data_IF_784857454361
#
_entry.id   IF_784857454361
#
_cell.length_a   1.000
_cell.length_b   1.000
_cell.length_c   1.000
_cell.angle_alpha   90.00
_cell.angle_beta   90.00
_cell.angle_gamma   90.00
#
_symmetry.space_group_name_H-M   'P 1'
#
loop_
_entity.id
_entity.type
_entity.pdbx_description
1 polymer ?
#
# COMPACT_ATOMS: atom_id res chain seq x y z
N UNK A 1 42.58 15.57 4.07
CA UNK A 1 44.08 16.25 3.72
C UNK A 1 44.51 17.19 3.31
N UNK A 2 44.68 18.49 4.11
CA UNK A 2 45.10 19.60 4.00
C UNK A 2 46.03 19.58 3.07
N UNK A 3 46.04 20.64 2.47
CA UNK A 3 47.57 20.82 1.36
C UNK A 3 48.27 22.04 2.52
N UNK A 4 49.23 21.77 3.13
CA UNK A 4 49.97 22.02 3.91
C UNK A 4 51.61 22.86 3.40
N UNK A 5 51.40 24.07 3.11
CA UNK A 5 52.42 24.21 2.03
C UNK A 5 53.92 25.15 2.64
N UNK A 6 53.89 25.06 4.16
CA UNK A 6 54.88 25.56 4.42
C UNK A 6 55.42 24.70 6.06
N UNK A 7 56.62 24.64 6.94
CA UNK A 7 56.87 24.38 7.83
C UNK A 7 56.20 25.04 8.49
N UNK A 8 55.43 24.32 9.72
CA UNK A 8 54.58 24.93 10.75
C UNK A 8 53.68 23.74 11.65
N UNK A 9 53.42 23.92 12.97
CA UNK A 9 52.00 23.52 13.37
C UNK A 9 50.92 24.04 12.94
N UNK A 10 50.37 23.23 12.37
CA UNK A 10 48.82 23.42 12.44
C UNK A 10 47.52 22.99 13.16
N UNK A 11 46.70 23.94 13.91
CA UNK A 11 45.74 23.41 14.28
C UNK A 11 44.83 23.17 13.48
N UNK A 12 44.34 21.74 13.86
CA UNK A 12 42.94 21.39 12.86
C UNK A 12 41.72 21.30 13.45
N UNK A 13 40.67 22.14 13.91
CA UNK A 13 39.52 21.78 15.07
C UNK A 13 38.84 21.01 13.93
N UNK A 14 38.97 19.72 14.42
CA UNK A 14 37.93 18.76 13.79
C UNK A 14 36.42 19.02 14.76
N UNK A 15 35.77 19.56 14.34
CA UNK A 15 34.24 19.60 15.00
C UNK A 15 33.80 18.35 15.60
N UNK A 16 33.90 17.94 15.87
CA UNK A 16 33.40 16.31 17.16
C UNK A 16 32.37 16.50 17.79
N UNK A 17 31.31 17.91 17.37
CA UNK A 17 30.29 18.24 18.48
C UNK A 17 29.34 16.86 17.65
N UNK A 18 28.48 16.46 18.84
CA UNK A 18 27.24 15.53 19.20
C UNK A 18 26.69 15.78 17.60
N UNK A 19 26.40 15.01 16.63
CA UNK A 19 25.72 15.08 15.44
C UNK A 19 24.39 14.75 15.86
N UNK A 20 23.11 15.43 16.01
CA UNK A 20 21.92 15.30 16.80
C UNK A 20 21.47 14.51 15.53
N UNK A 21 20.54 13.49 16.03
CA UNK A 21 19.79 12.66 14.99
C UNK A 21 18.40 13.20 14.40
N UNK A 22 18.81 13.32 13.24
CA UNK A 22 17.74 14.29 12.43
C UNK A 22 16.38 12.66 12.18
N UNK A 23 15.23 13.39 12.17
CA UNK A 23 13.76 12.82 11.73
C UNK A 23 13.78 12.57 10.40
N UNK A 24 14.15 11.23 9.72
CA UNK A 24 13.58 10.86 8.28
C UNK A 24 12.54 11.05 7.74
N UNK A 25 12.28 11.49 6.60
CA UNK A 25 11.22 12.43 5.86
C UNK A 25 10.10 10.62 5.66
N UNK A 26 8.36 10.81 6.53
CA UNK A 26 7.79 9.61 6.70
C UNK A 26 5.97 9.32 5.43
N UNK A 27 6.69 10.69 4.56
CA UNK A 27 5.40 11.02 3.80
C UNK A 27 5.74 10.64 2.43
N UNK A 28 6.70 10.00 1.68
CA UNK A 28 7.45 9.64 0.30
C UNK A 28 6.49 8.63 0.02
N UNK A 29 5.31 8.52 -1.13
CA UNK A 29 5.33 7.15 -1.40
C UNK A 29 5.72 6.78 -2.32
N UNK A 30 5.81 5.64 -2.38
CA UNK A 30 6.12 4.68 -4.21
C UNK A 30 4.71 3.71 -4.22
N UNK A 31 4.10 4.10 -5.39
CA UNK A 31 2.88 3.11 -5.97
C UNK A 31 3.99 2.30 -7.16
N UNK A 32 3.58 1.13 -7.41
CA UNK A 32 3.41 0.29 -8.47
C UNK A 32 2.48 0.09 -9.15
N UNK A 33 2.05 0.33 -10.79
CA UNK A 33 1.03 0.10 -11.45
C UNK A 33 1.42 -0.09 -12.81
N UNK A 34 0.15 -0.28 -13.29
CA UNK A 34 0.46 -0.03 -15.28
C UNK A 34 0.24 1.50 -15.38
N UNK A 35 0.85 2.49 -16.17
CA UNK A 35 0.73 3.13 -16.90
C UNK A 35 -0.20 2.93 -17.67
N UNK A 36 -1.33 3.54 -18.49
CA UNK A 36 -2.39 3.84 -19.33
C UNK A 36 -1.83 3.60 -20.78
N UNK A 37 -1.75 2.68 -21.61
CA UNK A 37 -0.91 2.15 -22.75
C UNK A 37 0.16 2.14 -23.13
N UNK A 38 0.96 1.62 -21.80
CA UNK A 38 1.99 1.08 -21.20
C UNK A 38 2.37 -0.53 -21.74
N UNK A 39 2.70 -1.09 -22.95
CA UNK A 39 3.02 -2.23 -23.32
C UNK A 39 3.44 -3.22 -22.04
N UNK A 40 4.98 -2.44 -22.24
CA UNK A 40 6.34 -3.02 -21.59
C UNK A 40 6.59 -2.31 -20.38
N UNK A 41 6.97 -2.65 -19.37
CA UNK A 41 7.39 -2.00 -18.19
C UNK A 41 8.72 -1.37 -18.44
N UNK A 42 8.70 -0.39 -17.18
CA UNK A 42 9.92 0.32 -17.13
C UNK A 42 10.70 0.13 -16.55
N UNK A 43 12.47 0.16 -16.51
CA UNK A 43 13.26 -0.32 -15.68
C UNK A 43 13.29 0.18 -15.09
N UNK A 44 12.89 1.71 -14.61
CA UNK A 44 13.28 2.74 -13.40
C UNK A 44 12.34 3.06 -13.15
N UNK A 45 12.21 3.94 -11.45
CA UNK A 45 10.92 3.95 -11.14
C UNK A 45 11.28 5.67 -11.01
N UNK A 46 10.19 6.75 -11.64
CA UNK A 46 10.05 7.91 -11.83
C UNK A 46 9.44 8.51 -10.27
N UNK A 47 10.28 9.89 -10.39
CA UNK A 47 9.71 10.42 -9.16
C UNK A 47 8.91 11.93 -9.36
N UNK A 48 7.95 11.96 -8.48
CA UNK A 48 6.73 13.27 -8.95
C UNK A 48 6.79 13.75 -7.86
N UNK A 49 6.69 15.32 -8.34
CA UNK A 49 6.57 16.41 -6.64
C UNK A 49 4.65 16.84 -6.95
N UNK A 50 4.69 16.46 -8.09
CA UNK A 50 2.90 17.19 -8.20
C UNK A 50 2.53 16.31 -8.81
N UNK A 51 0.68 16.33 -9.05
CA UNK A 51 0.01 15.31 -10.19
C UNK A 51 0.15 16.02 -11.50
N UNK A 52 0.29 17.47 -11.41
CA UNK A 52 0.49 17.92 -13.04
C UNK A 52 1.88 17.87 -13.67
N UNK A 53 3.01 17.56 -12.76
CA UNK A 53 4.33 16.87 -13.41
C UNK A 53 4.43 15.06 -14.06
N UNK A 54 3.27 14.33 -13.00
CA UNK A 54 2.73 13.71 -13.45
C UNK A 54 1.79 13.17 -14.82
N UNK A 55 0.88 14.25 -15.14
CA UNK A 55 0.38 14.40 -16.38
C UNK A 55 1.09 14.62 -16.96
N UNK A 56 1.85 15.91 -16.97
CA UNK A 56 3.05 16.15 -18.29
C UNK A 56 3.85 15.15 -18.65
N UNK A 57 4.37 14.15 -17.64
CA UNK A 57 5.09 13.04 -17.91
C UNK A 57 4.86 11.87 -19.34
N UNK A 58 3.21 11.67 -18.31
CA UNK A 58 2.16 10.52 -19.19
C UNK A 58 1.27 11.12 -19.28
N UNK A 59 0.73 11.94 -20.53
CA UNK A 59 -0.21 12.92 -21.11
C UNK A 59 -1.47 11.70 -21.64
N UNK A 60 -0.89 10.65 -21.61
CA UNK A 60 -1.98 9.44 -21.69
C UNK A 60 -3.10 9.50 -21.13
N UNK A 61 -2.43 9.24 -19.55
CA UNK A 61 -3.45 8.99 -18.69
C UNK A 61 -4.61 9.73 -18.78
N UNK A 62 -4.49 11.31 -19.07
CA UNK A 62 -5.34 12.21 -19.20
C UNK A 62 -6.91 11.32 -20.33
N UNK A 63 -6.74 10.97 -21.16
CA UNK A 63 -7.45 10.08 -22.15
C UNK A 63 -7.91 8.82 -21.59
N UNK A 64 -7.47 8.23 -20.67
CA UNK A 64 -7.61 6.89 -20.31
C UNK A 64 -6.97 6.47 -18.71
N UNK A 65 -7.71 7.29 -17.89
CA UNK A 65 -7.16 6.89 -16.42
C UNK A 65 -7.72 5.68 -16.31
N UNK A 66 -6.28 5.53 -14.97
CA UNK A 66 -6.52 3.74 -14.62
C UNK A 66 -6.06 3.57 -12.78
N UNK A 67 -6.14 2.92 -12.47
CA UNK A 67 -6.49 2.71 -10.99
C UNK A 67 -5.33 3.23 -10.37
N UNK A 68 -3.45 3.36 -11.49
CA UNK A 68 -2.87 4.19 -10.63
C UNK A 68 -2.37 5.42 -10.55
N UNK A 69 -3.58 5.73 -12.20
CA UNK A 69 -2.94 7.27 -11.93
C UNK A 69 -4.38 7.98 -11.00
N UNK A 70 -5.56 7.62 -10.70
CA UNK A 70 -6.32 8.20 -9.96
C UNK A 70 -6.14 7.70 -8.28
N UNK A 71 -4.79 7.05 -8.19
CA UNK A 71 -3.81 6.69 -7.05
C UNK A 71 -3.20 7.74 -6.86
N UNK A 72 -2.21 8.13 -7.76
CA UNK A 72 -1.67 9.06 -7.63
C UNK A 72 -2.11 10.36 -7.64
N UNK A 73 -3.15 10.96 -8.42
CA UNK A 73 -4.19 12.17 -8.11
C UNK A 73 -4.49 12.02 -6.74
N UNK A 74 -5.26 10.64 -6.04
CA UNK A 74 -5.78 10.60 -4.49
C UNK A 74 -4.85 11.20 -3.54
N UNK A 75 -3.23 10.57 -3.94
CA UNK A 75 -2.20 10.81 -2.88
C UNK A 75 -1.80 12.49 -2.77
N UNK A 76 -1.52 12.89 -4.15
CA UNK A 76 -1.48 14.55 -4.23
C UNK A 76 -2.81 15.49 -3.72
N UNK A 77 -4.05 15.54 -3.97
CA UNK A 77 -5.50 15.89 -3.44
C UNK A 77 -5.16 15.68 -1.56
N UNK A 78 -4.41 14.82 -1.47
CA UNK A 78 -5.23 14.28 0.34
C UNK A 78 -3.84 14.90 0.87
N UNK A 79 -2.80 15.43 0.54
CA UNK A 79 -1.77 16.45 1.29
C UNK A 79 -0.25 15.06 0.88
N UNK A 80 -0.34 14.38 -0.14
CA UNK A 80 0.72 13.84 -0.80
C UNK A 80 1.61 14.75 -1.15
N UNK A 81 3.29 14.89 -1.30
CA UNK A 81 4.12 15.46 -1.65
C UNK A 81 4.86 15.32 -2.38
N UNK A 82 5.22 14.06 -2.23
CA UNK A 82 6.31 13.32 -3.13
C UNK A 82 6.18 12.01 -3.01
N UNK A 83 6.39 11.19 -4.77
CA UNK A 83 5.68 10.04 -4.85
C UNK A 83 6.89 9.65 -5.72
N UNK A 84 7.11 8.13 -5.84
CA UNK A 84 7.69 7.23 -6.78
C UNK A 84 6.76 6.20 -7.57
N UNK A 85 6.66 6.48 -8.86
CA UNK A 85 6.07 5.19 -9.68
C UNK A 85 6.95 4.49 -10.14
N UNK A 86 6.49 3.61 -10.43
CA UNK A 86 7.08 1.83 -10.95
C UNK A 86 5.95 1.65 -12.31
N UNK A 87 6.36 1.49 -13.29
CA UNK A 87 5.64 1.51 -14.23
C UNK A 87 5.84 -0.24 -14.51
N UNK A 88 4.76 -0.97 -14.51
CA UNK A 88 5.15 -2.30 -14.52
C UNK A 88 4.24 -3.19 -16.09
N UNK A 89 3.63 -2.26 -16.90
CA UNK A 89 3.13 -2.26 -18.04
C UNK A 89 2.13 -3.51 -17.95
N UNK A 90 1.40 -3.96 -19.19
CA UNK A 90 0.48 -4.83 -19.15
C UNK A 90 0.80 -6.33 -18.52
N UNK A 91 1.14 -6.56 -17.67
CA UNK A 91 2.25 -7.51 -16.83
C UNK A 91 1.13 -8.02 -16.09
N UNK A 92 -0.01 -7.48 -15.17
CA UNK A 92 -0.70 -7.72 -14.16
C UNK A 92 0.19 -8.57 -12.90
N UNK A 93 1.79 -8.21 -13.11
CA UNK A 93 2.42 -8.32 -11.71
C UNK A 93 3.31 -7.22 -10.76
N UNK A 94 3.78 -6.96 -10.01
CA UNK A 94 3.97 -6.08 -9.10
C UNK A 94 5.15 -6.08 -8.15
N UNK A 95 6.14 -7.39 -9.14
CA UNK A 95 7.16 -8.07 -8.36
C UNK A 95 7.71 -9.34 -9.13
N UNK A 96 8.86 -9.35 -9.63
CA UNK A 96 9.36 -10.53 -10.12
C UNK A 96 10.50 -11.00 -9.42
N UNK A 97 10.79 -12.21 -8.40
CA UNK A 97 11.87 -12.62 -8.10
C UNK A 97 12.92 -12.33 -8.45
N UNK A 98 14.13 -12.27 -8.58
CA UNK A 98 15.59 -11.84 -9.11
C UNK A 98 15.32 -10.90 -10.71
N UNK A 99 14.10 -10.22 -10.83
CA UNK A 99 13.94 -9.15 -11.53
C UNK A 99 13.90 -7.67 -11.15
N UNK A 100 14.66 -6.98 -12.05
CA UNK A 100 14.84 -5.15 -11.97
C UNK A 100 13.65 -4.76 -12.32
N UNK A 101 12.08 -4.79 -11.99
CA UNK A 101 10.97 -4.57 -12.08
C UNK A 101 9.93 -4.54 -11.05
N UNK A 102 9.15 -3.49 -11.05
CA UNK A 102 7.73 -3.11 -10.01
C UNK A 102 8.61 -2.95 -8.61
N UNK A 103 8.27 -3.39 -7.76
CA UNK A 103 8.39 -3.33 -6.06
C UNK A 103 9.87 -3.04 -5.92
N UNK A 104 10.65 -4.20 -7.16
CA UNK A 104 12.60 -4.03 -6.98
C UNK A 104 13.21 -3.06 -7.33
N UNK A 105 12.53 -2.20 -8.40
CA UNK A 105 12.81 -0.70 -8.50
C UNK A 105 13.28 0.17 -7.23
N UNK A 106 12.04 0.12 -6.22
CA UNK A 106 12.14 1.08 -5.16
C UNK A 106 12.81 0.29 -3.96
N UNK A 107 13.90 -0.82 -3.98
CA UNK A 107 14.99 -1.09 -3.22
C UNK A 107 16.29 -0.06 -2.79
N UNK A 108 17.00 0.44 -3.99
CA UNK A 108 17.94 1.38 -3.61
C UNK A 108 17.25 3.17 -3.32
N UNK A 109 15.87 3.15 -3.23
CA UNK A 109 15.72 4.85 -2.93
C UNK A 109 14.83 4.52 -1.31
N UNK A 110 15.52 4.98 -0.49
CA UNK A 110 15.63 5.07 1.01
C UNK A 110 14.64 5.94 1.36
N UNK A 111 14.35 6.75 0.53
CA UNK A 111 13.11 8.18 0.54
C UNK A 111 11.72 7.62 0.99
N UNK A 112 11.35 6.36 0.34
CA UNK A 112 10.16 5.60 0.63
C UNK A 112 9.89 5.24 1.85
N UNK A 113 8.51 5.82 2.31
CA UNK A 113 8.20 5.32 3.76
C UNK A 113 6.96 4.58 3.21
N UNK A 114 6.05 4.55 2.15
CA UNK A 114 5.03 3.96 1.99
C UNK A 114 4.97 3.59 0.73
N UNK A 115 4.28 2.22 0.61
CA UNK A 115 4.71 1.94 -0.65
C UNK A 115 2.92 1.42 -0.72
N UNK A 116 2.31 1.41 -2.08
CA UNK A 116 1.27 0.81 -2.97
C UNK A 116 1.29 0.31 -4.09
N UNK A 117 0.66 -0.83 -4.63
CA UNK A 117 0.39 -1.35 -5.66
C UNK A 117 -1.21 -1.32 -6.06
N UNK A 118 -1.83 0.14 -6.31
CA UNK A 118 -3.41 0.24 -6.53
C UNK A 118 -3.87 -0.35 -7.41
N UNK A 119 -4.69 -1.15 -6.47
CA UNK A 119 -6.06 -1.96 -7.54
C UNK A 119 -5.36 -3.50 -7.58
N UNK A 120 -4.24 -3.67 -7.24
CA UNK A 120 -4.03 -5.12 -7.39
C UNK A 120 -4.18 -5.68 -5.95
N UNK A 121 -5.04 -6.68 -5.98
CA UNK A 121 -5.82 -7.30 -4.89
C UNK A 121 -5.88 -8.84 -5.15
N UNK A 122 -4.69 -9.58 -5.74
CA UNK A 122 -4.44 -10.94 -5.82
C UNK A 122 -3.50 -11.22 -4.41
N UNK A 123 -3.68 -12.64 -4.39
CA UNK A 123 -2.79 -13.07 -3.35
C UNK A 123 -1.03 -12.55 -3.25
N UNK A 124 -0.66 -12.99 -4.43
CA UNK A 124 0.58 -12.89 -5.10
C UNK A 124 1.70 -11.15 -4.83
N UNK A 125 -0.14 -10.36 -4.98
CA UNK A 125 0.63 -8.71 -5.46
C UNK A 125 0.62 -8.15 -3.74
N UNK A 126 -0.51 -8.64 -2.61
CA UNK A 126 -0.33 -8.98 -1.38
C UNK A 126 0.63 -9.29 -0.78
N UNK A 127 1.06 -10.57 -1.05
CA UNK A 127 2.28 -11.15 -0.54
C UNK A 127 3.73 -10.80 -0.85
N UNK A 128 3.80 -10.00 -2.12
CA UNK A 128 4.77 -9.58 -2.68
C UNK A 128 5.04 -7.74 -2.02
N UNK A 129 3.90 -6.91 -2.02
CA UNK A 129 4.24 -6.10 -1.32
C UNK A 129 4.51 -6.28 0.15
N UNK A 130 3.78 -7.42 1.06
CA UNK A 130 4.46 -7.71 2.19
C UNK A 130 5.77 -8.03 2.30
N UNK A 131 6.55 -8.73 1.32
CA UNK A 131 7.63 -9.00 1.89
C UNK A 131 8.90 -8.19 1.25
N UNK A 132 8.41 -7.25 0.31
CA UNK A 132 8.84 -6.15 0.09
C UNK A 132 9.37 -4.72 1.02
N UNK A 133 7.84 -4.63 2.38
CA UNK A 133 8.16 -4.18 3.30
C UNK A 133 8.70 -4.47 4.82
N UNK A 134 8.29 -6.09 4.75
CA UNK A 134 9.23 -6.64 5.80
C UNK A 134 10.68 -6.99 5.49
N UNK A 135 11.41 -7.14 4.33
CA UNK A 135 12.26 -7.26 4.21
C UNK A 135 13.24 -6.03 4.08
N UNK A 136 12.64 -4.92 4.25
CA UNK A 136 13.44 -3.16 3.72
C UNK A 136 13.61 -2.72 5.17
N UNK A 137 11.66 -2.96 5.98
CA UNK A 137 11.81 -2.44 7.16
C UNK A 137 11.76 -1.12 7.57
N UNK A 138 11.59 -0.14 6.60
CA UNK A 138 12.10 1.58 6.26
C UNK A 138 10.47 1.72 6.24
N UNK A 139 9.73 0.86 5.03
CA UNK A 139 8.37 1.12 5.21
C UNK A 139 7.18 0.41 5.39
N UNK A 140 6.19 0.89 5.35
CA UNK A 140 5.18 0.60 5.34
C UNK A 140 4.21 0.18 4.16
N UNK A 141 3.04 -0.47 3.85
CA UNK A 141 2.45 -1.02 2.52
C UNK A 141 1.20 -1.04 3.04
N UNK A 142 0.57 -0.45 1.76
CA UNK A 142 -0.93 0.28 2.09
C UNK A 142 -1.73 -0.51 0.72
N UNK A 143 -2.38 -1.78 1.29
CA UNK A 143 -3.00 -2.62 0.58
C UNK A 143 -4.65 -2.81 0.41
N UNK A 144 -4.94 -2.33 -0.85
CA UNK A 144 -6.65 -2.24 -0.83
C UNK A 144 -6.97 -3.72 -1.06
N UNK A 145 -8.48 -3.43 -0.50
CA UNK A 145 -9.41 -4.67 -0.18
C UNK A 145 -9.84 -4.99 -1.46
N UNK A 146 -10.90 -5.83 -1.63
CA UNK A 146 -11.34 -6.39 -3.26
C UNK A 146 -12.09 -4.91 -3.44
N UNK A 147 -12.66 -4.85 -4.93
CA UNK A 147 -13.44 -3.53 -5.48
C UNK A 147 -14.72 -4.20 -4.60
N UNK A 148 -15.20 -5.07 -5.27
CA UNK A 148 -16.65 -6.01 -5.53
C UNK A 148 -16.65 -6.95 -4.94
N UNK A 149 -18.16 -6.39 -3.52
CA UNK A 149 -17.87 -7.44 -2.42
C UNK A 149 -19.73 -7.08 -2.10
N UNK A 150 -20.25 -8.20 -2.31
CA UNK A 150 -21.53 -8.00 -2.27
C UNK A 150 -21.60 -8.28 -0.41
N UNK A 151 -22.99 -7.55 0.39
CA UNK A 151 -23.15 -7.50 1.53
C UNK A 151 -23.45 -8.96 2.03
N UNK A 152 -23.44 -10.07 1.44
CA UNK A 152 -23.85 -11.30 2.11
C UNK A 152 -22.40 -11.83 2.22
N UNK A 153 -21.24 -11.07 1.23
CA UNK A 153 -19.76 -11.94 1.48
C UNK A 153 -18.90 -11.20 1.91
N UNK A 154 -19.48 -9.91 3.05
CA UNK A 154 -18.20 -9.25 3.92
C UNK A 154 -17.73 -9.56 5.08
N UNK A 155 -18.51 -11.00 5.32
CA UNK A 155 -17.72 -11.71 6.22
C UNK A 155 -16.35 -12.28 5.73
N UNK A 156 -16.31 -12.46 4.14
CA UNK A 156 -15.34 -12.86 3.40
C UNK A 156 -13.63 -12.46 4.21
N UNK A 157 -13.64 -10.93 4.10
CA UNK A 157 -12.98 -9.91 4.53
C UNK A 157 -12.17 -10.26 5.96
N UNK A 158 -13.31 -11.17 6.69
CA UNK A 158 -12.45 -12.08 7.94
C UNK A 158 -11.22 -12.86 7.72
N UNK A 159 -11.46 -13.37 6.74
CA UNK A 159 -10.39 -14.85 6.51
C UNK A 159 -9.86 -14.18 5.24
N UNK A 160 -8.42 -14.60 5.54
CA UNK A 160 -7.09 -14.42 4.70
C UNK A 160 -7.33 -15.22 3.39
N UNK A 161 -6.90 -14.58 2.16
CA UNK A 161 -7.32 -15.40 0.69
C UNK A 161 -5.94 -16.24 0.66
N UNK A 162 -7.08 -17.56 0.84
CA UNK A 162 -5.70 -18.93 0.52
C UNK A 162 -5.38 -19.10 -0.59
N UNK A 163 -4.40 -18.94 -1.05
CA UNK A 163 -3.42 -19.78 -2.37
C UNK A 163 -4.38 -20.77 -2.46
N UNK A 164 -4.93 -21.20 -3.36
CA UNK A 164 -5.16 -22.37 -3.88
C UNK A 164 -3.98 -23.31 -3.83
N UNK A 165 -3.88 -24.32 -3.17
CA UNK A 165 -2.68 -25.43 -3.34
C UNK A 165 -2.30 -25.12 -4.78
N UNK A 166 -0.96 -25.49 -5.25
CA UNK A 166 -0.58 -25.36 -6.48
C UNK A 166 -1.20 -27.01 -7.28
N UNK A 167 -2.14 -26.75 -8.01
CA UNK A 167 -2.66 -28.05 -8.46
C UNK A 167 -1.52 -29.48 -8.25
N UNK A 168 -1.95 -30.15 -7.33
CA UNK A 168 -0.99 -31.63 -7.05
C UNK A 168 -0.88 -31.88 -8.25
N UNK A 169 0.57 -31.77 -8.74
CA UNK A 169 1.04 -32.68 -10.00
C UNK A 169 0.22 -33.93 -10.35
N UNK A 170 -0.60 -33.93 -11.12
CA UNK A 170 -2.01 -35.11 -11.24
C UNK A 170 -0.50 -36.95 -10.78
N UNK A 171 -0.63 -37.17 -10.10
CA UNK A 171 0.10 -38.22 -9.45
C UNK A 171 -0.71 -39.44 -10.35
N UNK A 172 0.00 -39.81 -10.92
CA UNK A 172 -0.85 -40.89 -12.01
C UNK A 172 -1.53 -41.91 -10.99
N UNK A 173 -2.59 -41.98 -11.52
CA UNK A 173 -3.70 -42.41 -10.93
C UNK A 173 -3.51 -44.01 -11.27
N UNK A 174 -3.29 -44.61 -10.07
CA UNK A 174 -3.52 -46.19 -9.83
C UNK A 174 -5.08 -46.60 -9.94
N UNK A 175 -5.34 -47.82 -11.49
CA UNK A 175 -6.86 -47.85 -11.71
C UNK A 175 -7.16 -48.65 -10.64
N UNK A 176 -7.83 -48.39 -9.61
CA UNK A 176 -8.78 -49.77 -8.59
C UNK A 176 -9.47 -49.17 -7.91
N UNK A 177 -10.83 -49.79 -7.61
CA UNK A 177 -12.28 -49.68 -6.92
C UNK A 177 -12.61 -48.33 -7.09
N UNK A 178 -14.17 -48.50 -6.89
CA UNK A 178 -15.26 -49.27 -7.01
C UNK A 178 -16.40 -48.33 -7.22
N UNK A 179 -17.25 -49.02 -7.49
CA UNK A 179 -18.90 -48.05 -7.76
C UNK A 179 -19.56 -48.14 -6.48
N UNK A 180 -19.89 -46.76 -6.20
CA UNK A 180 -20.82 -46.67 -4.64
C UNK A 180 -21.57 -45.30 -4.70
N UNK A 181 -22.65 -45.48 -4.76
CA UNK A 181 -23.92 -44.96 -4.63
C UNK A 181 -24.10 -43.87 -3.47
N UNK A 182 -23.50 -42.53 -3.74
CA UNK A 182 -23.78 -41.47 -2.71
C UNK A 182 -24.54 -40.20 -3.23
N UNK A 183 -25.51 -40.13 -2.48
CA UNK A 183 -26.39 -39.26 -2.86
C UNK A 183 -25.60 -37.87 -2.78
N UNK A 184 -26.29 -36.93 -3.42
CA UNK A 184 -25.65 -35.55 -3.68
C UNK A 184 -25.34 -35.27 -2.46
N UNK A 185 -24.50 -34.36 -1.67
CA UNK A 185 -24.27 -33.56 -0.77
C UNK A 185 -24.49 -32.25 -1.36
N UNK A 186 -25.47 -31.10 -0.41
CA UNK A 186 -25.56 -29.83 -0.76
C UNK A 186 -24.74 -29.24 -1.61
N UNK A 187 -24.36 -28.61 -2.63
CA UNK A 187 -23.27 -27.97 -4.01
C UNK A 187 -23.47 -26.39 -2.97
N UNK A 188 -23.34 -26.34 -1.68
CA UNK A 188 -22.43 -25.08 -1.47
C UNK A 188 -20.97 -24.94 -1.55
N UNK A 189 -20.49 -24.30 -2.69
CA UNK A 189 -19.50 -23.66 -3.20
C UNK A 189 -18.84 -22.29 -1.73
N UNK A 190 -17.90 -23.30 -1.10
CA UNK A 190 -17.08 -22.69 0.06
C UNK A 190 -16.47 -21.40 -0.46
N UNK A 191 -16.69 -20.69 -0.90
CA UNK A 191 -15.88 -19.51 -1.33
C UNK A 191 -15.25 -18.75 -0.49
N UNK A 192 -13.74 -18.60 -1.18
CA UNK A 192 -12.04 -18.28 0.07
C UNK A 192 -12.81 -17.45 0.10
N UNK A 193 -11.69 -16.77 1.44
CA UNK A 193 -11.21 -15.51 1.91
C UNK A 193 -10.50 -14.44 0.93
N UNK A 194 -10.85 -12.75 1.29
CA UNK A 194 -10.80 -11.93 0.55
C UNK A 194 -9.97 -11.19 1.49
N UNK A 195 -9.45 -11.64 2.53
CA UNK A 195 -8.67 -10.23 3.20
C UNK A 195 -7.26 -10.75 2.90
N UNK A 196 -6.09 -9.59 2.76
CA UNK A 196 -4.70 -10.23 2.61
C UNK A 196 -3.99 -11.06 4.02
N UNK A 197 -3.34 -11.74 3.95
CA UNK A 197 -2.36 -12.70 4.86
C UNK A 197 -1.87 -11.71 5.45
N UNK A 198 -1.51 -11.95 6.78
CA UNK A 198 -1.43 -11.55 8.03
C UNK A 198 0.07 -11.17 7.62
N UNK A 199 0.33 -10.32 9.08
CA UNK A 199 2.29 -9.81 8.49
C UNK A 199 2.58 -9.91 10.30
N UNK A 200 3.63 -10.35 10.36
CA UNK A 200 4.27 -10.89 12.14
C UNK A 200 4.68 -9.10 12.48
N UNK A 201 5.09 -8.60 12.27
CA UNK A 201 5.76 -7.38 12.46
C UNK A 201 5.10 -6.22 12.06
N UNK A 202 3.75 -6.36 11.27
CA UNK A 202 2.89 -5.36 10.86
C UNK A 202 3.30 -4.51 10.19
N UNK A 203 4.01 -4.63 8.70
CA UNK A 203 4.27 -4.04 7.65
C UNK A 203 3.37 -3.51 6.74
N UNK A 204 2.38 -4.02 6.87
CA UNK A 204 1.63 -3.76 5.97
C UNK A 204 -0.63 -3.37 6.63
N UNK A 205 -1.23 -2.71 6.00
CA UNK A 205 -2.58 -2.28 6.01
C UNK A 205 -3.18 -2.52 5.31
N UNK A 206 -4.19 -3.06 5.41
CA UNK A 206 -5.72 -3.45 4.50
C UNK A 206 -6.31 -2.11 4.35
N UNK A 207 -7.07 -1.36 3.63
CA UNK A 207 -8.16 -0.56 3.71
C UNK A 207 -9.55 -0.84 2.48
N UNK A 208 -10.33 -0.93 3.11
CA UNK A 208 -11.78 -1.15 2.11
C UNK A 208 -13.00 -0.23 2.58
N UNK A 209 -13.59 -0.01 2.06
CA UNK A 209 -13.67 -0.17 0.17
C UNK A 209 -13.44 0.76 -0.60
N UNK A 210 -13.73 0.52 -1.76
CA UNK A 210 -13.37 1.41 -2.84
C UNK A 210 -14.11 2.93 -3.00
N UNK A 211 -13.38 3.51 -3.55
CA UNK A 211 -13.92 5.39 -3.79
C UNK A 211 -14.57 5.36 -4.67
N UNK A 212 -15.29 6.08 -4.58
CA UNK A 212 -16.16 6.40 -5.85
C UNK A 212 -15.89 8.05 -6.31
N UNK A 213 -14.68 8.05 -7.42
CA UNK A 213 -14.02 9.47 -7.31
C UNK A 213 -14.94 9.97 -9.06
N UNK A 214 -14.47 11.41 -9.01
CA UNK A 214 -14.61 11.97 -10.50
C UNK A 214 -13.47 12.10 -11.36
N UNK A 215 -13.39 11.48 -12.58
CA UNK A 215 -12.07 12.10 -13.79
C UNK A 215 -12.39 13.02 -14.24
N UNK A 216 -10.80 13.73 -14.71
CA UNK A 216 -10.84 15.19 -14.75
C UNK A 216 -10.77 15.31 -16.18
N UNK A 217 -12.74 15.23 -16.86
CA UNK A 217 -12.67 15.09 -18.22
C UNK A 217 -14.25 14.42 -18.04
N UNK A 218 -14.12 13.52 -17.24
CA UNK A 218 -15.43 13.16 -17.30
C UNK A 218 -16.16 12.82 -16.19
N UNK A 219 -17.85 13.65 -16.62
CA UNK A 219 -18.91 13.77 -15.44
C UNK A 219 -19.28 12.24 -14.95
N UNK A 220 -18.63 11.33 -15.42
CA UNK A 220 -19.28 9.83 -14.22
C UNK A 220 -18.23 9.88 -13.30
N UNK A 221 -18.69 9.23 -12.01
CA UNK A 221 -18.11 8.35 -11.31
C UNK A 221 -17.78 7.51 -11.42
N UNK A 222 -16.34 7.18 -10.79
CA UNK A 222 -15.72 5.96 -11.24
C UNK A 222 -15.17 5.31 -9.87
N UNK A 223 -14.89 4.17 -9.65
CA UNK A 223 -13.96 3.67 -8.60
C UNK A 223 -12.67 3.82 -8.91
N UNK A 224 -11.86 4.11 -7.66
CA UNK A 224 -10.96 4.22 -7.27
C UNK A 224 -10.37 3.55 -6.07
N UNK A 225 -9.11 2.47 -6.49
CA UNK A 225 -8.25 1.89 -4.91
C UNK A 225 -8.50 2.92 -3.81
N UNK A 226 -8.83 3.04 -2.58
CA UNK A 226 -7.76 3.59 -1.43
C UNK A 226 -6.51 4.00 -1.24
N UNK A 227 -5.80 3.01 -2.12
CA UNK A 227 -4.45 2.95 -1.21
C UNK A 227 -3.50 4.79 -1.87
N UNK A 228 -3.80 4.99 -2.73
CA UNK A 228 -3.32 6.29 -3.39
C UNK A 228 -3.64 7.34 -2.32
N UNK A 229 -5.21 7.70 -1.91
CA UNK A 229 -6.00 8.59 -1.25
C UNK A 229 -5.60 8.44 0.38
N UNK A 230 -5.71 7.08 0.99
CA UNK A 230 -4.93 6.76 2.53
C UNK A 230 -3.64 7.44 2.43
N UNK A 231 -2.87 6.94 1.10
CA UNK A 231 -1.33 7.53 1.07
C UNK A 231 -1.20 8.75 1.45
N UNK A 232 -2.44 9.85 1.00
CA UNK A 232 -2.17 11.42 0.91
C UNK A 232 -2.69 11.52 2.56
N UNK A 233 -3.57 10.62 2.98
CA UNK A 233 -4.50 11.10 4.46
C UNK A 233 -2.98 10.99 5.56
N UNK A 234 -1.80 9.84 5.18
CA UNK A 234 -1.26 9.45 5.94
C UNK A 234 0.01 10.69 6.06
N UNK A 235 0.33 11.04 4.62
CA UNK A 235 1.13 12.21 4.56
C UNK A 235 0.70 13.71 5.39
N UNK A 236 -0.36 13.88 4.88
CA UNK A 236 -1.26 14.62 5.44
C UNK A 236 -0.99 14.91 7.14
N UNK A 237 -1.66 13.70 7.72
CA UNK A 237 -1.49 13.94 8.92
C UNK A 237 0.07 14.08 9.92
N UNK A 238 0.69 12.73 9.01
CA UNK A 238 2.07 13.29 9.90
C UNK A 238 2.55 14.67 9.56
N UNK A 239 2.33 15.37 8.18
CA UNK A 239 2.87 16.89 8.46
C UNK A 239 1.78 18.00 9.16
N UNK A 240 1.03 17.45 9.79
CA UNK A 240 0.16 18.36 10.44
C UNK A 240 0.53 17.95 11.74
N UNK A 241 0.58 16.33 12.67
CA UNK A 241 0.25 16.39 13.71
C UNK A 241 1.67 15.22 14.38
N UNK A 242 2.36 14.70 13.06
CA UNK A 242 3.88 14.08 13.48
C UNK A 242 3.24 12.22 12.92
N UNK A 243 4.36 11.78 12.86
CA UNK A 243 3.52 9.99 12.56
C UNK A 243 3.06 9.20 13.62
N UNK A 244 3.71 9.93 14.80
CA UNK A 244 2.64 8.87 16.51
C UNK A 244 1.22 9.11 16.25
N UNK A 245 0.86 10.05 15.50
CA UNK A 245 -0.65 10.16 15.22
C UNK A 245 -1.26 9.30 14.57
N UNK A 246 -2.26 9.03 15.17
CA UNK A 246 -3.26 7.40 14.09
C UNK A 246 -4.02 8.58 12.87
N UNK A 247 -3.93 7.61 11.58
CA UNK A 247 -4.15 8.98 10.46
C UNK A 247 -5.31 8.06 10.41
N UNK A 248 -6.39 8.17 11.54
CA UNK A 248 -8.25 7.63 11.41
C UNK A 248 -8.74 9.30 11.88
N UNK A 249 -10.25 8.93 11.78
CA UNK A 249 -11.16 10.19 11.78
C UNK A 249 -10.60 11.28 11.05
N UNK A 250 -9.83 10.95 9.92
CA UNK A 250 -9.11 11.85 9.02
C UNK A 250 -10.55 12.07 7.41
N UNK A 251 -10.82 13.11 6.94
CA UNK A 251 -11.55 13.08 6.12
C UNK A 251 -10.82 12.61 4.52
N UNK A 252 -11.17 11.69 3.95
CA UNK A 252 -10.62 11.74 2.56
C UNK A 252 -11.20 12.98 1.25
N UNK A 253 -10.20 13.63 0.68
CA UNK A 253 -10.53 14.24 -0.29
C UNK A 253 -10.25 13.91 -1.44
N UNK A 254 -11.02 14.27 -2.30
CA UNK A 254 -11.44 14.12 -3.90
C UNK A 254 -12.15 13.10 -4.27
N UNK A 255 -13.43 12.65 -3.17
CA UNK A 255 -13.86 11.61 -3.24
C UNK A 255 -15.33 12.09 -2.96
N UNK A 256 -16.08 11.42 -3.78
CA UNK A 256 -18.05 11.41 -3.42
C UNK A 256 -18.32 10.56 -3.17
N UNK A 257 -17.66 9.55 -2.68
CA UNK A 257 -18.55 8.53 -1.91
C UNK A 257 -18.17 7.01 -1.96
N UNK A 258 -18.34 5.59 -1.69
CA UNK A 258 -17.90 4.94 -1.36
C UNK A 258 -18.09 3.21 -2.75
N UNK A 259 -18.03 3.05 -2.98
CA UNK A 259 -18.11 1.32 -3.16
C UNK A 259 -19.04 0.35 -2.71
N UNK A 260 -18.98 1.00 -1.39
CA UNK A 260 -19.86 -0.39 -0.15
C UNK A 260 -19.92 0.82 1.17
N UNK A 261 -21.30 1.16 1.71
CA UNK A 261 -21.53 1.73 2.91
C UNK A 261 -21.86 0.45 4.12
N UNK A 262 -19.93 0.40 4.70
CA UNK A 262 -20.18 -0.10 6.18
C UNK A 262 -20.87 0.21 6.63
N UNK A 263 -21.57 -0.67 7.74
CA UNK A 263 -22.45 -0.68 8.65
C UNK A 263 -21.42 -0.70 9.80
N UNK A 264 -21.98 -0.35 10.95
CA UNK A 264 -21.18 -0.02 12.52
C UNK A 264 -21.27 -1.33 12.79
N UNK A 265 -22.32 -2.33 12.92
CA UNK A 265 -22.15 -3.88 13.13
C UNK A 265 -21.05 -4.77 12.12
N UNK A 266 -21.05 -4.35 10.69
CA UNK A 266 -19.67 -5.21 10.15
C UNK A 266 -18.50 -4.27 10.67
N UNK A 267 -18.26 -3.36 10.75
CA UNK A 267 -17.08 -2.86 11.02
C UNK A 267 -16.45 -3.32 12.52
N UNK A 268 -17.47 -3.54 13.41
CA UNK A 268 -17.31 -4.18 14.38
C UNK A 268 -16.71 -5.62 14.00
N UNK A 269 -17.19 -5.91 13.40
CA UNK A 269 -16.16 -7.67 12.64
C UNK A 269 -15.45 -7.50 11.77
N UNK A 270 -15.01 -6.49 11.19
CA UNK A 270 -13.54 -6.62 10.88
C UNK A 270 -12.08 -5.79 10.94
N UNK A 271 -13.16 -4.82 12.37
CA UNK A 271 -11.66 -3.92 12.88
C UNK A 271 -10.86 -4.95 13.08
N UNK A 272 -11.18 -6.38 14.06
CA UNK A 272 -10.25 -7.26 15.05
C UNK A 272 -9.42 -7.73 14.06
N UNK A 273 -10.22 -8.05 13.09
CA UNK A 273 -8.81 -8.72 11.75
C UNK A 273 -7.93 -8.00 11.29
N UNK A 274 -7.94 -6.14 11.40
CA UNK A 274 -7.15 -5.70 10.97
C UNK A 274 -7.58 -4.66 9.65
N UNK A 275 -8.53 -5.17 9.30
CA UNK A 275 -9.53 -4.41 8.00
C UNK A 275 -10.00 -3.12 8.37
N UNK A 276 -8.91 -2.17 7.90
CA UNK A 276 -9.26 -0.46 8.19
C UNK A 276 -10.71 0.16 7.60
N UNK A 277 -11.64 -0.07 7.78
CA UNK A 277 -13.04 0.79 7.18
C UNK A 277 -12.40 2.13 6.62
N UNK A 278 -13.12 2.49 5.59
CA UNK A 278 -13.50 3.90 5.38
C UNK A 278 -15.09 4.13 4.87
N UNK A 279 -15.39 4.60 6.06
CA UNK A 279 -17.01 5.06 6.13
C UNK A 279 -17.39 6.55 5.71
N UNK A 280 -18.74 7.07 5.40
CA UNK A 280 -19.39 7.71 5.18
C UNK A 280 -20.16 8.56 6.07
N UNK A 281 -20.77 9.79 7.08
CA UNK A 281 -20.87 9.97 7.92
C UNK A 281 -21.65 11.81 7.43
N UNK A 282 -23.33 11.43 7.85
CA UNK A 282 -23.70 12.46 7.30
C UNK A 282 -23.32 14.31 7.51
N UNK A 283 -22.74 14.20 8.54
CA UNK A 283 -21.85 15.68 9.03
C UNK A 283 -20.71 15.49 8.75
N UNK A 284 -19.86 14.04 8.19
CA UNK A 284 -17.99 14.16 8.36
C UNK A 284 -17.95 13.67 7.18
N UNK A 285 -18.69 13.48 6.11
CA UNK A 285 -18.39 13.17 5.17
C UNK A 285 -17.75 11.83 4.99
N UNK A 286 -16.75 11.34 4.07
CA UNK A 286 -16.32 10.33 3.91
C UNK A 286 -14.96 9.70 4.68
N UNK A 287 -15.14 9.02 5.48
CA UNK A 287 -13.75 9.51 6.51
C UNK A 287 -12.72 8.04 6.44
N UNK A 288 -11.46 7.69 6.97
CA UNK A 288 -11.06 6.88 7.21
C UNK A 288 -11.12 6.44 8.83
N UNK A 289 -11.18 5.08 8.81
CA UNK A 289 -12.47 4.93 10.28
C UNK A 289 -11.36 3.44 10.50
N UNK A 290 -10.09 3.08 10.51
CA UNK A 290 -9.26 2.18 11.24
C UNK A 290 -8.15 2.91 10.94
N UNK A 291 -7.30 2.49 11.96
CA UNK A 291 -5.40 2.33 11.74
C UNK A 291 -4.75 1.49 11.90
N UNK A 292 -4.91 -0.10 11.77
CA UNK A 292 -4.20 -1.13 12.33
C UNK A 292 -3.85 -1.58 11.20
N UNK A 293 -2.60 -2.37 11.38
CA UNK A 293 -1.64 -3.29 10.91
C UNK A 293 -2.37 -4.58 10.77
N UNK A 294 -2.06 -5.25 9.66
CA UNK A 294 -2.54 -6.91 9.98
C UNK A 294 -1.53 -8.02 10.65
N UNK A 295 -1.13 -7.32 11.65
CA UNK A 295 -0.29 -8.33 12.41
C UNK A 295 -1.16 -8.35 13.36
N UNK A 296 -1.25 -10.24 13.63
CA UNK A 296 -1.51 -10.67 15.43
C UNK A 296 -0.88 -10.12 16.90
N UNK A 297 0.01 -9.76 16.57
CA UNK A 297 0.84 -9.16 17.80
C UNK A 297 0.22 -8.09 18.17
N UNK A 298 0.13 -7.96 19.45
CA UNK A 298 -0.52 -6.52 19.98
C UNK A 298 0.27 -5.80 20.27
N UNK A 299 1.59 -5.59 19.98
CA UNK A 299 2.91 -4.60 20.63
C UNK A 299 2.73 -4.49 18.59
N UNK A 300 2.43 -4.54 17.46
CA UNK A 300 2.44 -4.20 16.07
C UNK A 300 1.16 -3.91 15.63
N UNK A 301 -0.18 -3.91 16.09
CA UNK A 301 -1.47 -3.90 16.20
C UNK A 301 -1.63 -2.43 15.62
N UNK A 302 -1.29 -1.53 16.09
CA UNK A 302 -1.33 -0.14 15.31
C UNK A 302 -0.33 0.77 14.63
N UNK A 303 -1.14 0.69 13.10
CA UNK A 303 -0.31 1.42 12.20
C UNK A 303 0.67 2.82 12.80
N UNK A 304 0.24 3.64 13.52
CA UNK A 304 1.43 4.94 14.08
C UNK A 304 2.27 4.53 14.99
N UNK A 305 2.37 3.58 15.77
CA UNK A 305 3.14 3.02 16.24
C UNK A 305 3.98 1.98 15.13
N UNK A 306 3.95 1.44 14.32
CA UNK A 306 4.62 0.94 13.18
C UNK A 306 5.80 1.71 12.71
N UNK A 307 5.01 2.71 12.30
CA UNK A 307 5.65 3.78 11.24
C UNK A 307 6.16 4.89 12.34
N UNK A 308 5.91 5.10 13.37
CA UNK A 308 6.64 5.23 14.53
C UNK A 308 8.61 4.96 14.37
N UNK A 309 8.39 3.36 14.77
CA UNK A 309 9.31 2.98 14.83
C UNK A 309 10.23 2.74 13.69
N UNK A 310 9.46 2.37 12.43
CA UNK A 310 10.67 2.83 11.08
C UNK A 310 11.01 3.95 11.04
N UNK A 311 10.20 4.73 10.88
CA UNK A 311 10.96 6.41 11.41
C UNK A 311 11.97 6.77 12.47
N UNK A 312 11.78 6.07 13.44
CA UNK A 312 13.12 5.83 14.33
C UNK A 312 14.51 4.50 14.44
N UNK A 313 13.90 4.07 13.92
CA UNK A 313 15.30 3.20 13.23
C UNK A 313 16.08 3.62 12.25
N UNK A 314 15.31 4.05 11.09
CA UNK A 314 16.19 5.13 10.02
C UNK A 314 16.66 6.06 10.29
N UNK A 315 16.43 6.41 11.45
CA UNK A 315 16.67 8.26 11.66
C UNK A 315 18.19 8.09 12.23
N UNK A 316 18.15 6.68 13.39
CA UNK A 316 19.60 6.08 13.49
C UNK A 316 20.25 5.72 13.09
N UNK A 317 19.56 4.92 11.97
CA UNK A 317 21.26 4.46 10.92
C UNK A 317 21.52 5.43 9.99
N UNK A 318 20.68 6.25 9.61
CA UNK A 318 21.14 7.12 8.72
C UNK A 318 22.15 8.45 9.49
N UNK A 319 21.79 8.14 11.05
CA UNK A 319 22.54 9.42 11.54
C UNK A 319 23.92 8.78 12.40
N UNK A 320 23.88 7.09 11.77
CA UNK A 320 25.30 6.43 12.45
C UNK A 320 25.49 5.85 11.45
N UNK A 321 25.75 6.41 10.17
CA UNK A 321 26.37 6.01 9.02
C UNK A 321 28.03 7.03 8.73
#
# INVERSE_FOLDING_TARGET
MGNYATPGVYIEEVSSGPRPIQAVGTRTAGFVGQIAKHKKPAKEAEVFNSYRQFLTRFPEVKEAPNDLSRSVRGFFENGGGRCWVADVGETGEVDREGERFGLSLFNAIDEIAIVAAPGFTTAAAYDAVRAHCERLRDRVGILDGPKDVEPRDIERLTRAIQDAPPPRRAAAASPDAGDGDGDPAPSGSKKGGLRPSDSDRGFVTTYFPWLLVRDPGSKEAVLAPPAGHIAGVWARTDALRGVHKAPANEPVLGTTGLAYDVTAQEQEILNPVGVNCIRFFARGGVLVWGARTLSADPQWRYLNVRRLFCMIEESIITSTR
#
